data_IF_923644291341
#
_entry.id   IF_923644291341
#
_cell.length_a   1.000
_cell.length_b   1.000
_cell.length_c   1.000
_cell.angle_alpha   90.00
_cell.angle_beta   90.00
_cell.angle_gamma   90.00
#
_symmetry.space_group_name_H-M   'P 1'
#
loop_
_entity.id
_entity.type
_entity.pdbx_description
1 polymer ?
#
# COMPACT_ATOMS: atom_id res chain seq x y z
N UNK A 1 3.06 27.47 14.84
CA UNK A 1 3.62 27.09 14.17
C UNK A 1 3.57 26.10 13.83
N UNK A 2 2.88 26.20 13.35
CA UNK A 2 3.21 25.54 13.13
C UNK A 2 2.66 24.98 13.08
N UNK A 3 2.75 24.96 12.50
CA UNK A 3 2.55 23.89 12.04
C UNK A 3 2.13 22.86 12.04
N UNK A 4 1.75 23.07 12.16
CA UNK A 4 1.58 22.02 12.44
C UNK A 4 0.98 21.68 11.57
N UNK A 5 0.66 21.92 11.65
CA UNK A 5 0.41 21.52 10.96
C UNK A 5 0.29 20.16 10.40
N UNK A 6 0.95 19.85 9.75
CA UNK A 6 0.69 18.24 9.46
C UNK A 6 0.09 17.69 9.46
N UNK A 7 -1.48 18.35 9.91
CA UNK A 7 -1.53 17.04 9.87
C UNK A 7 -2.27 16.85 9.41
N UNK A 8 -2.70 16.93 8.41
CA UNK A 8 -3.68 16.68 7.17
C UNK A 8 -3.73 14.48 7.08
N UNK A 9 -2.61 14.33 7.41
CA UNK A 9 -2.12 12.70 6.81
C UNK A 9 -3.14 12.08 7.97
N UNK A 10 -2.68 12.12 9.30
CA UNK A 10 -3.07 11.48 9.94
C UNK A 10 -2.36 10.06 10.14
N UNK A 11 -1.14 9.75 9.51
CA UNK A 11 -0.58 8.51 9.82
C UNK A 11 0.54 8.93 10.10
N UNK A 12 1.58 8.12 11.35
CA UNK A 12 2.42 8.74 11.77
C UNK A 12 3.99 7.94 11.27
N UNK A 13 3.89 7.44 9.71
CA UNK A 13 4.35 6.54 9.44
C UNK A 13 4.71 7.10 8.01
N UNK A 14 4.96 8.13 8.04
CA UNK A 14 5.22 8.70 6.32
C UNK A 14 6.75 8.65 6.37
N UNK A 15 7.67 8.26 7.26
CA UNK A 15 8.88 8.09 6.74
C UNK A 15 9.29 6.61 6.01
N UNK A 16 8.12 5.60 6.29
CA UNK A 16 8.58 4.69 5.49
C UNK A 16 8.18 4.11 4.10
N UNK A 17 7.67 5.87 3.63
CA UNK A 17 7.47 5.58 1.89
C UNK A 17 8.38 6.07 1.27
N UNK A 18 8.62 5.15 0.91
CA UNK A 18 10.33 5.01 -0.40
C UNK A 18 9.79 5.22 -1.69
N UNK A 19 10.62 5.50 -2.75
CA UNK A 19 10.42 5.36 -4.00
C UNK A 19 11.34 3.93 -4.49
N UNK A 20 9.85 3.51 -4.65
CA UNK A 20 9.87 1.70 -5.18
C UNK A 20 9.65 1.29 -6.35
N UNK A 21 10.68 0.49 -6.88
CA UNK A 21 10.17 -0.13 -7.92
C UNK A 21 8.34 -1.26 -8.02
N UNK A 22 7.56 -1.72 -8.48
CA UNK A 22 6.63 -2.32 -8.68
C UNK A 22 7.50 -3.80 -8.62
N UNK A 23 7.34 -4.78 -7.78
CA UNK A 23 7.40 -5.65 -8.53
C UNK A 23 7.27 -7.05 -9.39
N UNK A 24 6.13 -6.42 -9.65
CA UNK A 24 5.30 -7.37 -11.10
C UNK A 24 3.82 -6.36 -11.90
N UNK A 25 3.46 -6.44 -12.41
CA UNK A 25 2.63 -5.42 -13.24
C UNK A 25 0.85 -6.23 -12.30
N UNK A 26 0.92 -6.98 -12.24
CA UNK A 26 -0.37 -7.50 -11.35
C UNK A 26 0.21 -7.84 -9.84
N UNK A 27 -0.49 -8.49 -8.73
CA UNK A 27 -0.31 -9.40 -7.96
C UNK A 27 0.78 -10.46 -7.92
N UNK A 28 1.76 -9.97 -7.28
CA UNK A 28 3.10 -10.74 -7.35
C UNK A 28 2.58 -12.44 -7.12
N UNK A 29 2.09 -12.51 -5.72
CA UNK A 29 1.80 -13.43 -5.33
C UNK A 29 0.91 -14.71 -6.22
N UNK A 30 -0.24 -13.78 -6.76
CA UNK A 30 -1.87 -14.36 -7.49
C UNK A 30 -1.15 -14.95 -9.05
N UNK A 31 0.06 -14.10 -9.67
CA UNK A 31 0.50 -14.37 -11.06
C UNK A 31 1.48 -15.75 -10.47
N UNK A 32 2.08 -16.28 -9.42
CA UNK A 32 2.61 -17.24 -9.08
C UNK A 32 1.85 -18.43 -8.85
N UNK A 33 1.03 -18.25 -8.44
CA UNK A 33 0.03 -19.30 -7.97
C UNK A 33 -1.19 -19.81 -8.92
N UNK A 34 -1.71 -18.35 -10.23
CA UNK A 34 -2.65 -18.89 -10.73
C UNK A 34 -3.58 -18.08 -10.66
N UNK A 35 -3.44 -17.20 -9.63
CA UNK A 35 -4.93 -16.93 -8.77
C UNK A 35 -4.90 -15.81 -9.62
N UNK A 36 -6.85 -15.36 -9.27
CA UNK A 36 -7.05 -13.68 -9.92
C UNK A 36 -7.28 -12.73 -8.59
N UNK A 37 -7.27 -11.43 -8.83
CA UNK A 37 -7.40 -10.32 -8.08
C UNK A 37 -8.71 -9.71 -8.26
N UNK A 38 -8.64 -8.53 -7.04
CA UNK A 38 -9.56 -7.45 -7.59
C UNK A 38 -9.11 -6.41 -8.02
N UNK A 39 -8.08 -5.59 -6.77
CA UNK A 39 -7.41 -4.61 -7.18
C UNK A 39 -6.01 -5.05 -6.62
N UNK A 40 -5.88 -3.61 -6.86
CA UNK A 40 -3.89 -3.51 -6.63
C UNK A 40 -2.96 -2.89 -5.17
N UNK A 41 -2.29 -3.56 -4.65
CA UNK A 41 -1.93 -2.45 -3.60
C UNK A 41 -0.22 -2.53 -3.65
N UNK A 42 0.16 -1.08 -3.74
CA UNK A 42 1.73 -0.99 -3.55
C UNK A 42 2.69 -0.87 -2.42
N UNK A 43 3.25 -2.13 -1.92
CA UNK A 43 3.93 -1.23 -0.95
C UNK A 43 5.10 -0.29 -0.77
N UNK A 44 4.68 0.36 -0.14
CA UNK A 44 5.54 1.62 -0.45
C UNK A 44 7.37 1.58 0.39
N UNK A 45 7.64 0.78 0.92
CA UNK A 45 8.06 0.37 1.56
C UNK A 45 9.17 -0.30 0.54
N UNK A 46 9.04 -1.48 0.04
CA UNK A 46 9.69 -2.80 -0.67
C UNK A 46 9.33 -2.83 -1.95
N UNK A 47 8.53 -2.31 -2.38
CA UNK A 47 8.08 -2.10 -4.28
C UNK A 47 7.03 -3.77 -4.48
N UNK A 48 6.71 -4.67 -3.36
CA UNK A 48 5.68 -5.76 -3.31
C UNK A 48 4.14 -5.77 -4.13
N UNK A 49 3.81 -6.12 -5.17
CA UNK A 49 2.34 -5.41 -5.56
C UNK A 49 1.72 -6.55 -5.07
N UNK A 50 0.70 -6.60 -4.32
CA UNK A 50 -0.24 -7.61 -4.08
C UNK A 50 -1.71 -7.12 -4.39
N UNK A 51 -2.45 -8.31 -3.51
CA UNK A 51 -3.76 -7.61 -4.27
C UNK A 51 -4.85 -7.25 -2.68
N UNK A 52 -5.87 -6.89 -2.73
CA UNK A 52 -6.33 -5.95 -2.43
C UNK A 52 -7.31 -6.51 -1.29
N UNK A 53 -7.76 -6.43 0.03
CA UNK A 53 -8.60 -7.12 0.68
C UNK A 53 -10.06 -7.90 0.03
N UNK A 54 -10.52 -7.46 -0.66
CA UNK A 54 -11.87 -7.67 -1.46
C UNK A 54 -11.41 -9.11 -2.73
N UNK A 55 -9.70 -9.36 -2.67
CA UNK A 55 -8.97 -10.50 -3.32
C UNK A 55 -9.87 -11.46 -2.49
N UNK A 56 -10.25 -12.27 -2.94
CA UNK A 56 -9.59 -13.84 -2.54
C UNK A 56 -8.24 -14.53 -1.89
N UNK A 57 -7.30 -13.51 -1.98
CA UNK A 57 -6.26 -14.17 -1.09
C UNK A 57 -5.81 -12.74 -0.28
N UNK A 58 -6.00 -11.90 -0.71
CA UNK A 58 -5.65 -10.52 -0.28
C UNK A 58 -4.30 -10.39 0.35
N UNK A 59 -3.11 -10.74 -1.07
CA UNK A 59 -1.65 -10.92 -0.31
C UNK A 59 -1.23 -9.38 -0.28
N UNK A 60 -1.13 -8.43 0.22
CA UNK A 60 -1.16 -6.80 0.14
C UNK A 60 -1.26 -7.37 2.02
N UNK A 61 -2.33 -7.55 2.44
CA UNK A 61 -2.14 -7.69 3.62
C UNK A 61 -1.55 -8.51 4.16
N UNK A 62 -1.45 -9.43 3.87
CA UNK A 62 -0.58 -11.02 3.86
C UNK A 62 1.24 -10.29 4.20
N UNK A 63 1.35 -9.43 3.25
CA UNK A 63 2.77 -9.28 3.13
C UNK A 63 2.77 -7.96 4.52
N UNK A 64 2.14 -7.15 4.83
CA UNK A 64 1.98 -6.18 6.05
C UNK A 64 2.56 -7.60 7.01
N UNK A 65 1.56 -8.37 7.06
CA UNK A 65 1.75 -9.50 8.39
C UNK A 65 3.06 -9.88 8.50
N UNK A 66 3.33 -10.67 7.46
CA UNK A 66 5.03 -11.03 7.04
C UNK A 66 6.25 -10.49 7.35
N UNK A 67 6.31 -8.92 6.82
CA UNK A 67 7.09 -8.23 6.55
C UNK A 67 6.96 -6.81 7.81
N UNK A 68 5.98 -6.43 8.15
CA UNK A 68 5.74 -5.58 8.89
C UNK A 68 6.09 -3.62 8.45
N UNK A 69 5.66 -4.18 6.83
CA UNK A 69 5.86 -2.96 5.86
C UNK A 69 4.44 -2.51 6.34
N UNK A 70 4.52 -1.16 6.92
CA UNK A 70 3.10 -0.22 7.30
C UNK A 70 2.35 0.26 5.57
N UNK A 71 2.76 0.56 4.89
CA UNK A 71 2.43 1.67 3.67
C UNK A 71 2.01 1.23 2.17
N UNK A 72 0.74 1.03 1.85
CA UNK A 72 0.48 0.87 0.64
C UNK A 72 -0.09 1.78 -0.13
N UNK A 73 -0.02 1.65 -1.18
CA UNK A 73 -0.75 3.02 -2.03
C UNK A 73 -1.67 2.39 -3.34
N UNK A 74 -2.67 2.51 -3.91
CA UNK A 74 -3.33 1.64 -4.87
C UNK A 74 -2.58 2.04 -6.02
N UNK A 75 -2.55 0.55 -6.82
CA UNK A 75 -1.86 0.73 -8.27
C UNK A 75 -3.02 0.68 -8.82
N UNK A 76 -4.02 1.29 -8.81
CA UNK A 76 -5.17 1.44 -10.08
C UNK A 76 -4.78 2.76 -10.72
N UNK A 77 -5.69 2.90 -12.01
CA UNK A 77 -5.24 3.92 -12.77
C UNK A 77 -6.31 4.81 -11.96
N UNK A 78 -5.65 6.06 -11.80
CA UNK A 78 -6.86 7.22 -11.58
C UNK A 78 -6.63 7.08 -9.84
N UNK A 79 -6.05 6.19 -9.03
CA UNK A 79 -6.22 6.20 -7.84
C UNK A 79 -4.34 6.60 -6.95
N UNK A 80 -4.28 7.43 -6.27
CA UNK A 80 -3.41 7.40 -5.53
C UNK A 80 -3.49 7.78 -3.96
N UNK A 81 -4.40 7.09 -3.45
CA UNK A 81 -4.36 7.34 -2.38
C UNK A 81 -3.56 5.63 -1.15
N UNK A 82 -3.69 6.46 -0.18
CA UNK A 82 -2.28 5.48 0.49
C UNK A 82 -3.32 4.95 1.67
N UNK A 83 -2.64 3.44 2.59
CA UNK A 83 -3.38 2.92 3.64
C UNK A 83 -2.40 2.49 4.11
N UNK A 84 -2.25 3.34 5.64
CA UNK A 84 -1.79 2.54 6.77
C UNK A 84 -2.06 1.45 7.88
N UNK A 85 -1.31 0.50 7.44
CA UNK A 85 -2.28 -0.63 8.34
C UNK A 85 -2.02 -0.55 9.88
N UNK A 86 -0.96 0.06 10.41
CA UNK A 86 -0.87 0.15 11.71
C UNK A 86 -1.45 1.81 12.18
N UNK A 87 -1.77 2.56 11.59
CA UNK A 87 -2.59 3.60 11.90
C UNK A 87 -4.25 3.58 12.24
N UNK A 88 -4.46 2.39 10.44
CA UNK A 88 -5.53 2.09 10.03
C UNK A 88 -6.47 3.38 9.63
N UNK A 89 -5.38 4.31 8.41
CA UNK A 89 -6.30 5.71 8.13
C UNK A 89 -5.64 5.50 6.55
N UNK A 90 -6.76 6.02 5.38
CA UNK A 90 -6.31 6.20 4.53
C UNK A 90 -5.98 7.60 4.07
N UNK A 91 -4.86 8.03 3.46
CA UNK A 91 -4.88 9.33 2.93
C UNK A 91 -4.23 9.42 1.66
N UNK A 92 -3.97 11.14 1.49
CA UNK A 92 -3.21 11.29 0.03
C UNK A 92 -2.23 11.97 0.75
N UNK A 93 -1.43 12.17 -0.37
CA UNK A 93 -0.30 13.14 0.18
C UNK A 93 -0.18 14.50 -1.48
N UNK A 94 -0.45 15.36 -0.97
CA UNK A 94 -0.65 16.78 -1.49
C UNK A 94 1.19 16.51 -2.47
N UNK A 95 1.02 17.15 -3.65
CA UNK A 95 1.95 17.55 -4.71
C UNK A 95 2.50 16.45 -5.37
#
# INVERSE_FOLDING_TARGET
MGAMVAEPVGCSHLDQIHDVTPSAEGCEDCLRIGAWWVHLRLCRVCGHMGCCDQSPNRHATKHFHASGHPIVQSAEQGEDWYWCYLDEVAFELAG
#
